data_IF_410711255082
#
_entry.id   IF_410711255082
#
_cell.length_a   1.000
_cell.length_b   1.000
_cell.length_c   1.000
_cell.angle_alpha   90.00
_cell.angle_beta   90.00
_cell.angle_gamma   90.00
#
_symmetry.space_group_name_H-M   'P 1'
#
loop_
_entity.id
_entity.type
_entity.pdbx_description
1 polymer ?
#
# COMPACT_ATOMS: atom_id res chain seq x y z
N UNK A 1 27.01 -55.97 35.55
CA UNK A 1 26.23 -54.57 36.42
C UNK A 1 25.96 -53.35 36.07
N UNK A 2 25.70 -52.57 36.20
CA UNK A 2 25.41 -51.01 35.37
C UNK A 2 27.14 -50.04 35.73
N UNK A 3 27.31 -48.66 35.35
CA UNK A 3 26.11 -47.84 35.10
C UNK A 3 27.54 -46.41 35.03
N UNK A 4 26.84 -45.72 33.65
CA UNK A 4 27.67 -44.09 33.43
C UNK A 4 28.72 -44.17 32.53
N UNK A 5 28.19 -43.43 31.36
CA UNK A 5 28.31 -42.30 31.39
C UNK A 5 27.69 -42.05 29.25
N UNK A 6 26.52 -41.52 29.76
CA UNK A 6 25.69 -40.47 28.32
C UNK A 6 26.96 -39.41 27.60
N UNK A 7 27.37 -39.64 26.61
CA UNK A 7 27.83 -38.13 25.92
C UNK A 7 27.22 -38.15 24.43
N UNK A 8 25.97 -38.38 24.05
CA UNK A 8 25.38 -37.55 22.70
C UNK A 8 26.45 -35.93 22.64
N UNK A 9 27.17 -36.05 21.55
CA UNK A 9 27.49 -34.94 20.88
C UNK A 9 26.89 -34.41 20.20
N UNK A 10 25.85 -33.83 20.46
CA UNK A 10 25.14 -32.75 19.17
C UNK A 10 26.32 -32.01 18.50
N UNK A 11 26.77 -32.27 17.44
CA UNK A 11 26.93 -31.68 16.69
C UNK A 11 25.98 -30.59 15.65
N UNK A 12 25.34 -30.12 15.93
CA UNK A 12 24.22 -29.51 15.16
C UNK A 12 24.81 -27.97 15.50
N UNK A 13 26.07 -27.87 15.30
CA UNK A 13 26.01 -26.47 14.72
C UNK A 13 25.40 -26.31 13.40
N UNK A 14 24.79 -26.09 12.62
CA UNK A 14 24.23 -25.35 11.59
C UNK A 14 24.51 -24.01 12.15
N UNK A 15 25.91 -23.60 11.98
CA UNK A 15 25.84 -22.27 11.91
C UNK A 15 25.11 -21.69 10.76
N UNK A 16 23.77 -20.78 11.35
CA UNK A 16 23.02 -20.24 10.16
C UNK A 16 23.70 -18.67 9.86
N UNK A 17 25.19 -18.93 9.39
CA UNK A 17 26.12 -18.00 8.37
C UNK A 17 24.72 -17.38 7.16
N UNK A 18 24.12 -17.03 7.61
CA UNK A 18 23.00 -15.92 6.82
C UNK A 18 24.71 -15.35 5.82
N UNK A 19 24.17 -15.88 4.46
CA UNK A 19 25.07 -15.28 3.46
C UNK A 19 24.74 -14.09 3.03
N UNK A 20 25.45 -13.64 3.08
CA UNK A 20 25.65 -11.60 2.27
C UNK A 20 25.25 -11.67 0.91
N UNK A 21 24.77 -12.76 0.05
CA UNK A 21 24.08 -12.52 -0.91
C UNK A 21 22.38 -12.63 -0.84
N UNK A 22 22.13 -12.50 0.81
CA UNK A 22 20.60 -12.80 0.57
C UNK A 22 20.10 -11.17 0.51
N UNK A 23 20.62 -10.59 1.40
CA UNK A 23 20.43 -8.85 1.98
C UNK A 23 20.69 -8.08 0.89
N UNK A 24 21.26 -8.49 -0.33
CA UNK A 24 21.31 -7.89 -1.29
C UNK A 24 19.96 -7.91 -2.15
N UNK A 25 19.35 -9.01 -2.50
CA UNK A 25 18.46 -8.90 -2.84
C UNK A 25 17.40 -8.44 -2.39
N UNK A 26 16.71 -8.27 -1.56
CA UNK A 26 16.03 -8.22 -0.21
C UNK A 26 16.19 -6.25 -0.19
N UNK A 27 17.38 -5.52 -0.53
CA UNK A 27 17.79 -4.20 -0.20
C UNK A 27 17.37 -3.97 -2.00
N UNK A 28 17.08 -4.69 -2.90
CA UNK A 28 16.92 -4.43 -4.63
C UNK A 28 15.58 -4.25 -4.60
N UNK A 29 14.67 -5.70 -4.10
CA UNK A 29 13.64 -5.52 -3.98
C UNK A 29 12.44 -4.46 -3.08
N UNK A 30 13.20 -3.60 -2.19
CA UNK A 30 12.58 -2.54 -1.49
C UNK A 30 12.76 -1.60 -2.62
N UNK A 31 14.20 -1.17 -2.92
CA UNK A 31 14.21 -0.32 -4.18
C UNK A 31 13.32 -0.23 -5.58
N UNK A 32 12.97 -1.19 -5.71
CA UNK A 32 11.92 -2.08 -7.05
C UNK A 32 10.62 -1.43 -6.93
N UNK A 33 10.36 -1.73 -5.39
CA UNK A 33 8.93 -1.44 -4.67
C UNK A 33 8.63 -0.14 -4.81
N UNK A 34 9.41 0.55 -4.10
CA UNK A 34 9.25 1.82 -4.43
C UNK A 34 9.21 2.83 -5.38
N UNK A 35 10.29 2.36 -6.54
CA UNK A 35 9.77 2.93 -7.80
C UNK A 35 8.24 2.26 -8.49
N UNK A 36 7.49 1.31 -7.80
CA UNK A 36 6.73 0.84 -8.54
C UNK A 36 5.70 1.93 -7.91
N UNK A 37 5.45 1.87 -6.57
CA UNK A 37 5.08 3.13 -5.81
C UNK A 37 4.71 4.50 -6.43
N UNK A 38 5.84 4.65 -6.84
CA UNK A 38 6.17 6.41 -7.56
C UNK A 38 5.55 6.50 -8.91
N UNK A 39 4.92 5.37 -9.67
CA UNK A 39 4.45 5.25 -10.55
C UNK A 39 3.03 5.32 -10.60
N UNK A 40 2.69 4.95 -9.49
CA UNK A 40 1.07 4.49 -9.24
C UNK A 40 -0.09 5.44 -8.65
N UNK A 41 1.35 6.68 -7.73
CA UNK A 41 0.60 7.27 -6.44
C UNK A 41 0.01 8.34 -7.81
N UNK A 42 -0.62 9.05 -7.73
CA UNK A 42 -0.98 10.50 -8.97
C UNK A 42 -0.07 11.95 -8.69
N UNK A 43 -0.16 12.12 -7.38
CA UNK A 43 0.55 13.28 -6.84
C UNK A 43 2.09 13.34 -6.86
N UNK A 44 3.05 11.74 -6.74
CA UNK A 44 4.44 11.56 -6.90
C UNK A 44 4.84 10.68 -8.20
N UNK A 45 3.79 10.90 -8.86
CA UNK A 45 4.58 10.44 -10.69
C UNK A 45 5.35 11.60 -11.15
N UNK A 46 5.10 12.91 -11.20
CA UNK A 46 5.19 13.80 -11.87
C UNK A 46 6.36 14.90 -10.89
N UNK A 47 6.70 14.21 -9.80
CA UNK A 47 7.70 14.65 -9.17
C UNK A 47 9.38 13.79 -8.96
N UNK A 48 10.07 14.45 -9.58
CA UNK A 48 11.44 14.19 -10.05
C UNK A 48 12.63 13.50 -8.82
N UNK A 49 12.00 14.15 -7.28
CA UNK A 49 12.97 14.00 -6.52
C UNK A 49 11.60 14.28 -5.03
N UNK A 50 11.16 13.05 -4.64
CA UNK A 50 10.51 12.68 -3.52
C UNK A 50 11.86 11.83 -2.70
N UNK A 51 11.43 12.70 -1.43
CA UNK A 51 12.19 11.15 0.04
C UNK A 51 11.32 9.69 -0.17
N UNK A 52 11.46 9.28 0.50
CA UNK A 52 10.88 7.89 1.20
C UNK A 52 9.80 7.92 2.15
N UNK A 53 10.13 9.02 2.92
CA UNK A 53 8.79 9.44 3.80
C UNK A 53 8.22 9.77 3.33
N UNK A 54 7.69 10.88 2.60
CA UNK A 54 7.37 11.71 1.48
C UNK A 54 6.55 10.66 0.56
N UNK A 55 7.08 9.59 0.00
CA UNK A 55 6.67 8.90 -1.23
C UNK A 55 5.73 7.56 0.16
N UNK A 56 5.92 7.35 1.19
CA UNK A 56 5.32 6.90 1.58
C UNK A 56 4.19 7.37 2.10
N UNK A 57 4.00 8.65 2.65
CA UNK A 57 2.71 9.68 3.22
C UNK A 57 1.83 9.60 1.83
N UNK A 58 2.50 10.31 0.43
CA UNK A 58 1.73 9.95 -0.16
C UNK A 58 1.14 8.86 -0.76
N UNK A 59 1.41 7.73 -0.55
CA UNK A 59 0.76 6.42 -0.72
C UNK A 59 -0.73 6.51 0.17
N UNK A 60 -0.50 6.53 1.34
CA UNK A 60 -0.78 6.47 2.38
C UNK A 60 -1.99 7.40 2.19
N UNK A 61 -2.39 8.61 1.65
CA UNK A 61 -3.23 9.24 1.36
C UNK A 61 -4.01 9.02 0.11
N UNK A 62 -3.31 8.44 -1.00
CA UNK A 62 -3.92 7.74 -1.91
C UNK A 62 -4.40 6.47 -1.76
N UNK A 63 -4.48 6.28 -0.83
CA UNK A 63 -5.18 4.63 -0.41
C UNK A 63 -6.48 5.07 0.12
N UNK A 64 -6.16 6.12 0.95
CA UNK A 64 -7.66 6.31 2.00
C UNK A 64 -8.40 7.42 1.17
N UNK A 65 -7.87 8.03 0.14
CA UNK A 65 -8.83 8.30 -1.24
C UNK A 65 -9.66 7.41 -1.76
N UNK A 66 -8.72 6.85 -2.32
CA UNK A 66 -9.35 5.43 -3.22
C UNK A 66 -10.50 5.11 -2.33
N UNK A 67 -10.29 4.19 -0.87
CA UNK A 67 -11.20 3.84 -0.25
C UNK A 67 -12.60 4.28 -0.21
N UNK A 68 -12.94 5.90 0.21
CA UNK A 68 -13.66 6.80 0.37
C UNK A 68 -13.85 6.82 -1.31
N UNK A 69 -13.83 7.01 -2.04
CA UNK A 69 -14.04 6.95 -3.84
C UNK A 69 -14.98 5.97 -3.88
N UNK A 70 -14.21 4.89 -3.68
CA UNK A 70 -14.79 3.15 -3.81
C UNK A 70 -16.16 2.96 -2.85
N UNK A 71 -16.03 3.10 -1.72
CA UNK A 71 -17.19 2.96 -0.53
C UNK A 71 -18.68 4.03 -1.00
N UNK A 72 -18.48 5.32 -1.50
CA UNK A 72 -19.29 6.32 -1.61
C UNK A 72 -19.16 6.86 -3.37
N UNK A 73 -19.53 6.27 -4.10
CA UNK A 73 -19.00 6.97 -5.42
C UNK A 73 -20.59 8.24 -5.71
N UNK A 74 -21.59 8.03 -5.23
CA UNK A 74 -22.53 9.17 -4.95
C UNK A 74 -22.28 10.61 -4.20
N UNK A 75 -20.81 10.38 -3.36
CA UNK A 75 -19.99 11.65 -3.35
C UNK A 75 -18.90 12.44 -4.64
N UNK A 76 -18.57 11.25 -5.26
CA UNK A 76 -17.75 11.52 -6.41
C UNK A 76 -18.57 12.67 -7.71
N UNK A 77 -19.74 12.28 -7.81
CA UNK A 77 -20.51 12.79 -8.80
C UNK A 77 -21.23 13.83 -8.22
N UNK A 78 -21.80 14.05 -7.15
CA UNK A 78 -21.87 15.48 -6.31
C UNK A 78 -20.82 16.77 -5.99
N UNK A 79 -19.40 15.66 -5.63
CA UNK A 79 -18.61 16.97 -6.17
C UNK A 79 -18.16 17.29 -7.93
N UNK A 80 -18.32 16.93 -8.54
CA UNK A 80 -18.43 17.18 -10.20
C UNK A 80 -18.70 18.72 -9.95
N UNK A 81 -18.60 19.91 -10.79
CA UNK A 81 -19.56 21.10 -10.79
C UNK A 81 -19.91 20.50 -11.78
N UNK A 82 -21.84 20.53 -11.82
CA UNK A 82 -22.73 20.43 -11.77
C UNK A 82 -22.69 22.32 -12.79
N UNK A 83 -22.15 21.78 -14.02
CA UNK A 83 -22.16 23.44 -14.63
C UNK A 83 -23.73 23.26 -14.56
N UNK A 84 -24.59 24.03 -13.90
CA UNK A 84 -25.93 24.46 -14.19
C UNK A 84 -26.28 24.93 -15.50
N UNK A 85 -26.40 23.91 -16.34
CA UNK A 85 -26.98 24.98 -17.72
C UNK A 85 -28.09 23.50 -18.28
N UNK A 86 -29.32 23.39 -17.44
CA UNK A 86 -30.59 23.00 -18.26
C UNK A 86 -30.15 21.01 -18.25
N UNK A 87 -30.62 20.62 -17.48
CA UNK A 87 -31.62 19.65 -17.89
C UNK A 87 -32.94 19.57 -16.93
N UNK A 88 -34.10 20.30 -16.90
CA UNK A 88 -34.95 19.91 -15.96
C UNK A 88 -35.35 18.14 -16.15
N UNK A 89 -35.02 17.20 -14.98
CA UNK A 89 -36.21 16.18 -14.75
C UNK A 89 -36.78 16.28 -13.48
N UNK A 90 -38.14 17.01 -13.88
CA UNK A 90 -38.82 16.61 -13.20
C UNK A 90 -39.40 15.00 -12.87
N UNK A 91 -39.02 14.40 -11.76
CA UNK A 91 -39.87 14.03 -10.53
C UNK A 91 -39.78 13.79 -9.30
N UNK A 92 -39.25 14.56 -8.03
CA UNK A 92 -39.56 14.18 -6.45
C UNK A 92 -40.04 16.04 -5.98
N UNK A 93 -41.57 16.65 -6.68
CA UNK A 93 -42.41 17.03 -5.77
C UNK A 93 -43.15 16.38 -5.05
N UNK A 94 -43.28 16.51 -3.59
CA UNK A 94 -44.50 16.03 -2.98
C UNK A 94 -44.57 14.93 -2.26
N UNK A 95 -43.90 14.68 -0.85
CA UNK A 95 -44.84 14.79 0.01
C UNK A 95 -46.26 15.12 -0.56
N UNK A 96 -46.88 13.22 -0.27
CA UNK A 96 -48.53 13.51 -0.59
C UNK A 96 -48.93 12.21 0.34
N UNK A 97 -49.66 12.62 1.60
CA UNK A 97 -50.36 11.76 3.04
C UNK A 97 -49.64 10.51 2.88
#
# INVERSE_FOLDING_TARGET
MPSHVAASREKSERCLHSTPSSERNTMSDIKQCLVRLKRMVPSVRRQPKVNKLELLQHVIDYIQDLEVTLEQPELILSSLPVSSSGFVSTCLNTCFT
#
